data_IF_683824809010
#
_entry.id   IF_683824809010
#
_cell.length_a   1.000
_cell.length_b   1.000
_cell.length_c   1.000
_cell.angle_alpha   90.00
_cell.angle_beta   90.00
_cell.angle_gamma   90.00
#
_symmetry.space_group_name_H-M   'P 1'
#
loop_
_entity.id
_entity.type
_entity.pdbx_description
1 polymer ?
#
# COMPACT_ATOMS: atom_id res chain seq x y z
N UNK A 1 -24.91 8.06 12.50
CA UNK A 1 -24.11 9.11 13.01
C UNK A 1 -23.67 8.30 14.87
N UNK A 2 -22.96 7.02 14.69
CA UNK A 2 -22.50 6.90 15.92
C UNK A 2 -23.58 5.34 16.11
N UNK A 3 -24.41 5.35 15.27
CA UNK A 3 -25.59 4.31 15.36
C UNK A 3 -25.35 3.11 14.23
N UNK A 4 -24.98 1.92 14.28
CA UNK A 4 -24.89 0.82 12.93
C UNK A 4 -26.31 0.55 12.81
N UNK A 5 -26.12 0.52 11.41
CA UNK A 5 -27.29 -0.05 10.77
C UNK A 5 -28.00 -1.12 11.31
N UNK A 6 -29.60 -1.32 10.68
CA UNK A 6 -30.29 -2.04 11.05
C UNK A 6 -30.78 -2.49 9.86
N UNK A 7 -30.84 -3.79 9.26
CA UNK A 7 -30.12 -4.66 10.29
C UNK A 7 -28.77 -4.61 10.33
N UNK A 8 -28.11 -4.85 11.08
CA UNK A 8 -26.86 -4.72 11.31
C UNK A 8 -25.93 -5.36 10.08
N UNK A 9 -24.98 -4.64 9.33
CA UNK A 9 -24.07 -4.56 8.25
C UNK A 9 -22.76 -4.13 8.85
N UNK A 10 -21.31 -4.87 8.92
CA UNK A 10 -20.14 -4.16 9.10
C UNK A 10 -19.47 -4.23 7.36
N UNK A 11 -19.49 -3.06 6.77
CA UNK A 11 -18.99 -2.57 5.58
C UNK A 11 -17.40 -2.81 5.66
N UNK A 12 -17.04 -2.89 6.96
CA UNK A 12 -15.27 -3.07 6.49
C UNK A 12 -15.09 -4.52 6.30
N UNK A 13 -15.44 -5.58 7.35
CA UNK A 13 -15.44 -7.01 6.64
C UNK A 13 -16.03 -7.23 5.67
N UNK A 14 -17.44 -6.69 5.32
CA UNK A 14 -17.87 -7.30 4.14
C UNK A 14 -16.52 -6.68 2.75
N UNK A 15 -15.56 -5.30 2.94
CA UNK A 15 -14.87 -4.93 2.13
C UNK A 15 -13.87 -5.94 1.80
N UNK A 16 -12.91 -6.02 2.79
CA UNK A 16 -11.76 -7.10 3.12
C UNK A 16 -11.79 -8.28 2.19
N UNK A 17 -13.50 -8.73 3.01
CA UNK A 17 -13.60 -10.18 2.32
C UNK A 17 -13.47 -10.06 0.77
N UNK A 18 -14.38 -8.93 0.39
CA UNK A 18 -14.64 -9.13 -1.07
C UNK A 18 -13.54 -8.90 -1.79
N UNK A 19 -12.11 -8.45 -1.20
CA UNK A 19 -11.19 -8.07 -1.66
C UNK A 19 -9.94 -8.90 -1.92
N UNK A 20 -10.42 -9.60 -0.79
CA UNK A 20 -9.19 -10.93 -0.63
C UNK A 20 -10.16 -12.24 -1.62
N UNK A 21 -11.22 -12.28 -1.50
CA UNK A 21 -11.85 -13.28 -2.61
C UNK A 21 -11.25 -13.20 -4.54
N UNK A 22 -10.55 -11.60 -4.74
CA UNK A 22 -10.08 -11.07 -6.12
C UNK A 22 -8.56 -11.40 -5.89
N UNK A 23 -7.83 -11.89 -4.77
CA UNK A 23 -6.44 -12.20 -4.54
C UNK A 23 -5.77 -10.94 -3.88
N UNK A 24 -6.25 -9.96 -3.84
CA UNK A 24 -5.92 -8.47 -3.47
C UNK A 24 -5.99 -8.61 -1.65
N UNK A 25 -5.21 -7.55 -1.37
CA UNK A 25 -5.00 -7.15 -0.08
C UNK A 25 -5.50 -5.87 0.33
N UNK A 26 -6.36 -5.53 1.52
CA UNK A 26 -6.98 -4.80 2.39
C UNK A 26 -6.11 -3.90 3.27
N UNK A 27 -5.59 -2.89 2.67
CA UNK A 27 -4.97 -1.79 3.55
C UNK A 27 -5.51 -0.35 4.05
N UNK A 28 -6.03 -0.97 5.53
CA UNK A 28 -7.27 -0.36 5.98
C UNK A 28 -6.29 1.38 6.05
N UNK A 29 -6.72 2.40 5.61
CA UNK A 29 -6.39 3.62 5.23
C UNK A 29 -6.99 4.47 6.57
N UNK A 30 -5.90 5.14 7.41
CA UNK A 30 -6.51 6.32 8.27
C UNK A 30 -5.91 7.25 8.14
N UNK A 31 -6.69 8.85 8.98
CA UNK A 31 -5.88 9.95 9.60
C UNK A 31 -5.47 9.74 10.99
N UNK A 32 -4.28 10.24 11.29
CA UNK A 32 -3.85 9.52 12.87
C UNK A 32 -4.37 10.78 13.66
N UNK A 33 -5.02 12.03 13.01
CA UNK A 33 -4.87 13.15 13.90
C UNK A 33 -6.10 14.18 13.59
N UNK A 34 -6.91 13.81 12.36
CA UNK A 34 -7.87 14.69 11.83
C UNK A 34 -9.17 14.06 12.73
N UNK A 35 -10.01 14.60 13.60
CA UNK A 35 -10.79 14.58 14.18
C UNK A 35 -12.19 15.23 13.53
N UNK A 36 -11.93 16.28 13.18
CA UNK A 36 -13.48 16.85 12.72
C UNK A 36 -12.38 17.65 10.73
N UNK A 37 -12.95 16.82 9.67
CA UNK A 37 -12.53 17.61 8.89
C UNK A 37 -13.32 18.91 8.67
N UNK A 38 -14.60 18.86 8.83
CA UNK A 38 -15.14 20.67 8.60
C UNK A 38 -15.65 20.82 9.81
N UNK A 39 -15.74 21.69 10.64
CA UNK A 39 -16.46 22.58 11.62
C UNK A 39 -18.31 22.42 10.99
N UNK A 40 -19.01 22.20 11.97
CA UNK A 40 -20.65 22.52 11.58
C UNK A 40 -21.10 21.86 10.39
N UNK A 41 -20.18 21.16 9.40
CA UNK A 41 -21.13 20.42 8.43
C UNK A 41 -21.48 19.22 8.15
N UNK A 42 -20.93 18.08 9.20
CA UNK A 42 -21.82 17.48 9.65
C UNK A 42 -22.32 17.04 11.41
N UNK A 43 -23.29 16.48 11.74
CA UNK A 43 -23.63 16.48 13.37
C UNK A 43 -22.91 14.90 13.69
N UNK A 44 -22.49 15.69 14.92
CA UNK A 44 -21.27 14.90 15.91
C UNK A 44 -22.03 13.84 17.78
N UNK A 45 -22.29 12.72 16.82
CA UNK A 45 -23.02 11.71 18.38
C UNK A 45 -22.62 12.68 19.36
N UNK A 46 -23.35 12.30 20.47
CA UNK A 46 -23.12 13.07 21.91
C UNK A 46 -21.87 12.16 22.77
N UNK A 47 -21.65 10.91 22.59
CA UNK A 47 -20.40 9.97 22.54
C UNK A 47 -19.62 10.50 21.91
N UNK A 48 -19.01 11.02 20.98
CA UNK A 48 -17.97 10.98 20.10
C UNK A 48 -17.31 11.74 20.64
N UNK A 49 -15.46 11.25 20.56
CA UNK A 49 -14.13 11.63 21.52
C UNK A 49 -14.39 13.16 21.79
N UNK A 50 -14.54 13.73 20.53
CA UNK A 50 -14.53 15.53 20.71
C UNK A 50 -15.47 15.91 21.67
N UNK A 51 -16.63 15.46 22.20
CA UNK A 51 -17.23 16.13 22.93
C UNK A 51 -16.99 15.28 24.31
N UNK A 52 -16.56 14.07 24.52
CA UNK A 52 -16.36 13.55 25.53
C UNK A 52 -14.81 13.76 26.41
N UNK A 53 -13.67 14.21 25.49
CA UNK A 53 -12.14 14.62 25.98
C UNK A 53 -11.87 15.88 25.02
N UNK A 54 -12.93 16.84 25.47
CA UNK A 54 -12.41 18.21 24.33
C UNK A 54 -11.21 18.47 24.73
N UNK A 55 -10.26 18.73 25.29
CA UNK A 55 -8.85 18.73 25.93
C UNK A 55 -7.90 18.37 25.17
N UNK A 56 -8.21 16.88 24.12
CA UNK A 56 -7.00 16.55 23.42
C UNK A 56 -7.17 17.45 22.13
N UNK A 57 -7.93 18.50 22.11
CA UNK A 57 -8.15 18.69 20.69
C UNK A 57 -7.75 19.97 20.22
N UNK A 58 -7.20 20.18 19.06
CA UNK A 58 -6.80 21.57 18.77
C UNK A 58 -7.60 21.81 17.59
N UNK A 59 -8.12 23.38 17.59
CA UNK A 59 -8.81 24.01 16.14
C UNK A 59 -7.60 24.88 15.91
N UNK A 60 -7.54 23.96 14.00
CA UNK A 60 -6.99 25.01 12.98
C UNK A 60 -7.79 24.93 11.72
N UNK A 61 -7.99 26.72 11.41
CA UNK A 61 -8.50 26.54 10.48
C UNK A 61 -10.03 25.72 10.67
N UNK A 62 -10.69 25.47 9.81
CA UNK A 62 -12.30 24.97 10.03
C UNK A 62 -11.97 23.46 10.61
N UNK A 63 -10.96 22.85 10.79
CA UNK A 63 -10.77 21.48 11.56
C UNK A 63 -10.56 21.43 12.62
N UNK A 64 -10.98 20.18 13.28
CA UNK A 64 -10.28 19.93 14.80
C UNK A 64 -9.60 18.24 14.61
N UNK A 65 -8.45 18.76 15.19
CA UNK A 65 -7.13 17.43 15.42
C UNK A 65 -6.85 17.61 16.55
N UNK A 66 -6.59 16.01 17.18
CA UNK A 66 -6.08 15.52 18.41
C UNK A 66 -4.70 16.25 18.32
N UNK A 67 -4.17 16.78 19.51
CA UNK A 67 -3.02 16.91 20.14
C UNK A 67 -2.22 16.62 19.77
N UNK A 68 -1.53 16.43 18.84
CA UNK A 68 0.13 15.74 18.89
C UNK A 68 0.94 15.62 20.45
N UNK A 69 0.83 16.36 20.92
CA UNK A 69 1.64 16.84 22.03
C UNK A 69 0.88 16.14 23.29
N UNK A 70 -0.30 15.93 23.21
CA UNK A 70 -1.00 14.79 24.09
C UNK A 70 -0.64 13.17 23.80
N UNK A 71 0.08 13.01 25.35
CA UNK A 71 0.08 11.27 25.12
C UNK A 71 -0.91 10.57 25.60
N UNK A 72 -2.37 11.23 25.89
CA UNK A 72 -3.47 10.06 25.91
C UNK A 72 -4.46 10.64 24.80
N UNK A 73 -3.99 11.22 23.88
CA UNK A 73 -4.53 11.67 22.63
C UNK A 73 -3.81 10.59 21.62
N UNK A 74 -2.55 10.57 21.84
CA UNK A 74 -1.82 9.85 20.84
C UNK A 74 -2.29 8.02 21.52
N UNK A 75 -2.35 7.61 22.85
CA UNK A 75 -2.30 6.68 22.98
C UNK A 75 -3.92 5.92 22.54
N UNK A 76 -4.77 6.86 22.64
CA UNK A 76 -6.22 6.64 21.82
C UNK A 76 -6.14 6.17 20.49
N UNK A 77 -5.15 6.73 19.60
CA UNK A 77 -5.31 6.58 18.38
C UNK A 77 -4.39 5.48 18.03
N UNK A 78 -3.22 4.80 18.87
CA UNK A 78 -2.81 3.94 19.25
C UNK A 78 -3.79 2.39 19.45
N UNK A 79 -4.89 3.04 20.19
CA UNK A 79 -5.71 1.50 20.36
C UNK A 79 -6.34 1.54 19.53
N UNK A 80 -7.63 2.31 18.35
CA UNK A 80 -7.98 2.29 17.47
C UNK A 80 -7.32 1.23 16.36
N UNK A 81 -5.70 1.73 16.30
CA UNK A 81 -5.25 1.22 15.44
C UNK A 81 -5.30 -0.38 15.42
N UNK A 82 -4.73 -0.94 16.71
CA UNK A 82 -5.14 -1.83 17.99
C UNK A 82 -6.22 -2.49 17.59
N UNK A 83 -6.95 -2.19 18.30
CA UNK A 83 -8.40 -2.52 17.77
C UNK A 83 -9.34 -2.85 15.94
N UNK A 84 -8.69 -2.37 14.92
CA UNK A 84 -8.69 -2.35 13.66
C UNK A 84 -8.03 -3.96 13.14
N UNK A 85 -6.70 -3.90 13.71
CA UNK A 85 -5.81 -5.25 13.46
C UNK A 85 -6.21 -6.75 14.53
N UNK A 86 -6.69 -6.48 15.45
CA UNK A 86 -7.38 -7.28 16.34
C UNK A 86 -8.58 -8.32 15.83
N UNK A 87 -9.76 -7.62 15.45
CA UNK A 87 -10.84 -7.55 15.11
C UNK A 87 -10.89 -8.09 13.33
N UNK A 88 -10.17 -7.58 12.76
CA UNK A 88 -10.41 -7.72 11.31
C UNK A 88 -9.04 -8.40 10.70
N UNK A 89 -9.02 -9.41 9.81
CA UNK A 89 -7.73 -9.53 8.67
C UNK A 89 -7.40 -8.82 7.48
N UNK A 90 -7.12 -7.69 7.72
CA UNK A 90 -6.09 -6.48 7.14
C UNK A 90 -4.67 -6.97 7.13
N UNK A 91 -4.99 -7.12 5.55
CA UNK A 91 -2.94 -6.93 5.53
C UNK A 91 -2.09 -5.88 5.92
N UNK A 92 -2.63 -4.38 5.74
CA UNK A 92 -1.90 -3.47 6.48
C UNK A 92 -2.58 -2.59 6.87
N UNK A 93 -1.89 -1.54 7.90
CA UNK A 93 -2.50 -0.18 8.02
C UNK A 93 -1.75 0.58 7.42
N UNK A 94 -2.52 1.81 6.61
CA UNK A 94 -1.70 2.73 5.76
C UNK A 94 -2.50 4.11 6.62
N UNK A 95 -1.58 5.16 6.29
CA UNK A 95 -1.41 6.57 7.02
C UNK A 95 -0.95 7.88 6.02
N UNK A 96 -1.95 8.34 5.80
CA UNK A 96 -1.18 9.80 4.72
C UNK A 96 -0.23 10.87 5.28
N UNK A 97 -0.16 11.50 4.71
CA UNK A 97 1.41 12.64 5.42
C UNK A 97 0.56 13.71 6.21
N UNK A 98 -0.69 13.61 6.69
CA UNK A 98 -1.72 14.71 8.08
C UNK A 98 -1.24 14.43 9.48
N UNK A 99 -0.06 14.68 9.63
CA UNK A 99 0.45 14.09 10.75
C UNK A 99 0.58 15.47 11.64
N UNK A 100 1.27 16.42 11.45
CA UNK A 100 0.41 18.01 11.64
C UNK A 100 0.23 18.13 10.39
N UNK A 101 -1.08 19.36 10.62
CA UNK A 101 -1.81 19.81 8.88
C UNK A 101 -1.12 20.59 8.46
N UNK A 102 -1.04 20.67 6.98
CA UNK A 102 -0.62 21.49 6.18
C UNK A 102 -0.70 23.15 6.71
N UNK A 103 0.64 23.89 6.36
CA UNK A 103 0.07 25.45 6.98
C UNK A 103 -0.57 26.16 6.57
N UNK A 104 -1.65 26.70 7.31
CA UNK A 104 -2.25 27.94 6.64
C UNK A 104 -1.44 29.23 6.71
N UNK A 105 -1.43 30.64 5.81
CA UNK A 105 -0.70 31.27 5.81
C UNK A 105 -1.17 31.92 7.28
N UNK A 106 -0.32 32.40 7.71
CA UNK A 106 -0.56 33.48 8.91
C UNK A 106 -0.67 33.13 10.43
N UNK A 107 -1.03 31.61 10.33
CA UNK A 107 -1.70 30.88 11.52
C UNK A 107 -0.30 30.00 11.89
N UNK A 108 0.05 29.78 12.79
CA UNK A 108 0.73 28.56 13.79
C UNK A 108 -0.30 27.81 13.88
N UNK A 109 0.12 26.71 14.46
CA UNK A 109 -0.69 25.50 14.60
C UNK A 109 -0.58 26.12 16.19
N UNK A 110 -1.60 25.58 17.21
CA UNK A 110 -1.43 26.43 18.56
C UNK A 110 -1.34 25.33 19.65
N UNK A 111 -0.51 24.48 19.56
CA UNK A 111 0.27 23.84 20.26
C UNK A 111 1.09 24.32 21.33
N UNK A 112 1.57 25.48 21.42
CA UNK A 112 2.49 26.49 22.34
C UNK A 112 1.83 25.82 23.83
N UNK A 113 0.72 26.00 24.28
CA UNK A 113 -0.12 25.39 25.93
C UNK A 113 0.60 23.72 25.77
N UNK A 114 0.92 23.14 25.15
CA UNK A 114 1.19 21.36 25.18
C UNK A 114 2.65 21.70 25.17
N UNK A 115 3.20 22.08 24.52
CA UNK A 115 4.62 22.01 24.06
C UNK A 115 5.63 22.80 25.49
N UNK A 116 4.71 23.75 26.28
CA UNK A 116 5.57 24.38 27.14
C UNK A 116 5.08 23.57 28.39
N UNK A 117 3.53 22.75 28.55
CA UNK A 117 3.43 21.38 29.62
C UNK A 117 4.43 20.57 29.71
N UNK A 118 5.36 20.42 28.14
CA UNK A 118 5.76 19.35 28.03
C UNK A 118 7.19 18.90 28.89
N UNK A 119 7.97 20.10 29.10
CA UNK A 119 8.83 20.29 29.86
C UNK A 119 10.24 20.13 29.10
N UNK A 120 10.04 19.94 27.51
CA UNK A 120 11.23 19.17 26.29
C UNK A 120 12.08 20.36 26.50
N UNK A 121 13.44 19.96 26.53
CA UNK A 121 14.70 20.89 25.99
C UNK A 121 14.51 21.09 24.62
N UNK A 122 14.20 20.59 23.71
CA UNK A 122 14.34 20.43 22.36
C UNK A 122 13.45 21.70 22.15
N UNK A 123 13.90 22.15 20.82
CA UNK A 123 12.90 23.77 20.16
C UNK A 123 12.03 23.13 19.99
N UNK A 124 10.93 24.04 19.72
CA UNK A 124 9.46 23.25 19.12
C UNK A 124 9.55 22.80 17.78
N UNK A 125 9.72 22.73 16.99
CA UNK A 125 10.37 22.13 15.63
C UNK A 125 10.56 20.56 16.00
N UNK A 126 12.00 20.49 16.95
CA UNK A 126 12.03 18.72 17.07
C UNK A 126 11.22 18.60 18.06
N UNK A 127 10.58 19.51 18.79
CA UNK A 127 9.90 18.42 19.70
C UNK A 127 8.63 18.36 19.43
N UNK A 128 8.25 18.52 17.94
CA UNK A 128 6.94 18.37 17.30
C UNK A 128 7.11 17.12 16.26
N UNK A 129 8.82 17.02 15.51
CA UNK A 129 8.98 15.80 15.39
C UNK A 129 8.90 14.51 16.22
N UNK A 130 9.71 14.65 17.33
CA UNK A 130 9.44 13.50 18.11
C UNK A 130 7.87 13.59 19.03
N UNK A 131 7.35 14.59 18.79
CA UNK A 131 6.02 13.48 19.15
C UNK A 131 5.01 12.74 17.82
N UNK A 132 5.57 13.17 16.72
CA UNK A 132 5.28 12.14 15.44
C UNK A 132 6.10 11.19 15.16
N UNK A 133 7.27 11.19 15.85
CA UNK A 133 8.38 9.80 15.96
C UNK A 133 7.52 8.39 16.93
N UNK A 134 7.09 9.79 18.18
CA UNK A 134 6.79 8.19 19.12
C UNK A 134 5.27 7.74 18.85
N UNK A 135 4.61 8.49 18.08
CA UNK A 135 3.33 7.81 17.55
C UNK A 135 3.75 6.85 16.49
N UNK A 136 4.64 6.83 15.57
CA UNK A 136 5.07 5.72 14.70
C UNK A 136 5.57 4.62 15.17
N UNK A 137 6.66 4.82 16.41
CA UNK A 137 6.61 3.77 16.64
C UNK A 137 5.88 2.78 17.49
N UNK A 138 4.70 3.60 18.09
CA UNK A 138 3.73 3.23 19.17
C UNK A 138 2.46 2.42 18.01
N UNK A 139 2.51 2.72 17.74
CA UNK A 139 1.72 2.15 16.39
C UNK A 139 2.20 1.08 15.88
N UNK A 140 3.86 1.16 15.47
CA UNK A 140 4.42 0.04 14.82
C UNK A 140 4.51 -1.16 15.09
N UNK A 141 4.76 -0.47 16.70
CA UNK A 141 4.54 -2.01 17.66
C UNK A 141 3.27 -2.76 18.00
N UNK A 142 2.21 -1.45 18.34
CA UNK A 142 0.71 -2.21 18.58
C UNK A 142 0.35 -3.27 17.52
N UNK A 143 0.51 -2.66 16.09
CA UNK A 143 0.38 -3.52 14.84
C UNK A 143 1.55 -5.04 14.82
N UNK A 144 2.51 -5.32 15.10
CA UNK A 144 3.38 -6.12 15.48
C UNK A 144 3.27 -7.01 16.69
N UNK A 145 2.90 -6.56 17.69
CA UNK A 145 2.01 -7.37 18.90
C UNK A 145 0.74 -8.19 18.59
N UNK A 146 0.32 -7.40 17.74
CA UNK A 146 -1.47 -8.07 17.53
C UNK A 146 -1.12 -8.64 16.33
N UNK A 147 -0.15 -8.67 15.86
CA UNK A 147 -0.33 -9.46 14.51
C UNK A 147 0.96 -9.14 13.42
N UNK A 148 2.30 -9.76 13.77
CA UNK A 148 3.76 -9.30 12.50
C UNK A 148 3.59 -9.37 11.43
N UNK A 149 2.69 -10.16 10.30
CA UNK A 149 2.90 -9.80 9.19
C UNK A 149 2.06 -8.92 8.44
N UNK A 150 0.83 -8.36 9.70
CA UNK A 150 0.41 -7.33 9.49
C UNK A 150 1.41 -5.74 8.79
N UNK A 151 1.59 -5.14 7.61
CA UNK A 151 2.24 -3.69 7.75
C UNK A 151 1.80 -2.87 8.05
N UNK A 152 2.74 -2.11 8.03
CA UNK A 152 2.67 -0.53 8.64
C UNK A 152 3.11 0.39 6.87
N UNK A 153 2.55 1.24 6.52
CA UNK A 153 3.15 1.90 5.49
C UNK A 153 2.19 3.43 5.65
N UNK A 154 3.23 3.98 5.02
CA UNK A 154 2.68 5.74 4.77
C UNK A 154 2.79 6.42 3.56
N UNK A 155 1.62 7.11 3.37
CA UNK A 155 1.99 8.41 1.95
C UNK A 155 2.29 9.53 2.38
N UNK A 156 3.75 9.66 2.51
CA UNK A 156 4.08 10.82 2.78
C UNK A 156 4.16 12.17 1.55
N UNK A 157 3.58 13.49 2.15
CA UNK A 157 4.10 14.64 1.02
C UNK A 157 5.26 14.48 -0.01
N UNK A 158 4.80 14.56 -1.24
CA UNK A 158 5.69 14.40 -2.23
C UNK A 158 7.51 14.55 -2.05
N UNK A 159 7.74 15.51 -1.54
CA UNK A 159 9.07 16.10 -0.98
C UNK A 159 9.23 15.90 0.30
N UNK A 160 10.68 14.81 0.55
CA UNK A 160 11.16 14.48 2.21
C UNK A 160 11.41 16.23 2.72
N UNK A 161 13.14 16.83 1.91
CA UNK A 161 13.17 18.48 2.34
C UNK A 161 13.68 18.35 1.20
N UNK A 162 14.02 19.69 1.04
CA UNK A 162 14.68 20.38 -0.60
C UNK A 162 16.55 19.92 -0.24
N UNK A 163 16.86 20.03 -1.15
CA UNK A 163 18.14 20.06 -0.83
C UNK A 163 19.23 21.24 -0.65
N UNK A 164 18.67 22.58 -0.55
CA UNK A 164 19.29 23.51 -0.05
C UNK A 164 19.18 23.51 1.40
N UNK A 165 18.16 22.92 2.12
CA UNK A 165 18.12 22.59 3.77
C UNK A 165 18.68 21.45 4.02
N UNK A 166 19.00 20.47 3.10
CA UNK A 166 19.38 19.33 3.97
C UNK A 166 20.57 18.62 2.52
N UNK A 167 21.55 18.57 2.33
CA UNK A 167 22.28 17.41 1.49
C UNK A 167 21.34 16.04 1.29
N UNK A 168 21.13 15.50 2.01
CA UNK A 168 20.49 14.68 1.77
C UNK A 168 18.77 14.46 1.16
N UNK A 169 18.35 15.90 0.92
CA UNK A 169 17.33 16.47 0.12
C UNK A 169 17.33 16.03 -1.77
N UNK A 170 15.69 15.97 -1.53
CA UNK A 170 15.95 16.01 -2.83
C UNK A 170 15.94 17.19 -3.81
N UNK A 171 16.83 16.92 -5.06
CA UNK A 171 16.54 18.30 -6.45
C UNK A 171 15.01 19.08 -5.94
N UNK A 172 14.75 19.64 -5.18
CA UNK A 172 13.85 20.66 -5.54
C UNK A 172 13.41 21.41 -4.69
N UNK A 173 12.53 22.03 -5.08
CA UNK A 173 11.99 23.73 -4.39
C UNK A 173 10.65 23.83 -4.15
N UNK A 174 10.23 22.74 -3.00
CA UNK A 174 9.04 23.04 -2.70
C UNK A 174 8.66 23.78 -1.69
N UNK A 175 7.23 24.56 -1.48
CA UNK A 175 7.10 25.39 -0.73
C UNK A 175 6.78 25.05 0.63
N UNK A 176 6.26 23.67 0.85
CA UNK A 176 6.27 22.73 1.76
C UNK A 176 7.07 21.10 1.62
N UNK A 177 7.18 20.79 2.91
CA UNK A 177 8.26 19.07 3.05
C UNK A 177 7.44 18.55 4.49
N UNK A 178 7.81 16.95 4.11
CA UNK A 178 7.37 16.49 5.38
C UNK A 178 8.23 17.06 6.56
N UNK A 179 9.70 16.84 6.29
CA UNK A 179 10.43 17.37 7.59
C UNK A 179 10.13 18.37 8.46
N UNK A 180 10.05 19.72 7.50
CA UNK A 180 10.11 21.01 8.09
C UNK A 180 8.81 21.42 8.06
N UNK A 181 7.56 20.70 7.50
CA UNK A 181 6.39 21.57 7.49
C UNK A 181 5.32 20.69 8.28
N UNK A 182 5.50 19.12 7.90
CA UNK A 182 4.59 18.23 8.35
C UNK A 182 5.17 17.33 9.62
N UNK A 183 6.65 18.23 10.22
CA UNK A 183 7.12 17.33 11.16
C UNK A 183 7.36 15.78 11.24
N UNK A 184 7.31 15.01 9.63
CA UNK A 184 7.75 13.68 9.38
C UNK A 184 8.75 13.73 8.96
N UNK A 185 9.69 12.98 9.90
CA UNK A 185 10.75 12.71 9.48
C UNK A 185 10.70 10.44 8.84
N UNK A 186 9.98 10.87 7.24
CA UNK A 186 9.99 9.97 6.92
C UNK A 186 11.48 8.76 6.73
N UNK A 187 12.61 9.05 6.28
CA UNK A 187 14.17 8.47 6.13
C UNK A 187 14.10 8.07 7.56
N UNK A 188 14.05 8.86 8.92
CA UNK A 188 14.68 8.11 10.14
C UNK A 188 13.02 7.06 10.24
N UNK A 189 12.87 7.10 9.70
CA UNK A 189 11.64 5.41 10.17
C UNK A 189 11.66 4.46 9.49
N UNK A 190 12.21 4.97 8.11
CA UNK A 190 12.25 3.66 7.43
C UNK A 190 13.88 3.08 7.42
N UNK A 191 14.50 4.21 7.96
CA UNK A 191 16.22 3.21 8.59
C UNK A 191 16.09 2.58 9.38
N UNK A 192 14.68 3.22 10.32
CA UNK A 192 14.63 2.35 11.82
C UNK A 192 13.78 1.20 11.99
N UNK A 193 13.40 0.97 10.99
CA UNK A 193 12.20 -0.37 10.52
C UNK A 193 10.98 -0.37 10.83
N UNK A 194 10.36 1.16 11.37
CA UNK A 194 9.18 1.72 11.79
C UNK A 194 8.18 1.53 11.11
N UNK A 195 8.65 1.89 9.97
CA UNK A 195 7.54 1.45 8.18
C UNK A 195 8.14 0.45 7.82
N UNK A 196 7.15 -0.47 7.35
CA UNK A 196 7.52 -1.13 6.04
C UNK A 196 7.27 -1.42 4.15
N UNK A 197 6.69 -0.07 4.46
CA UNK A 197 6.75 0.71 3.58
C UNK A 197 6.16 2.25 2.82
N UNK A 198 6.75 2.68 1.60
CA UNK A 198 5.97 4.63 1.61
C UNK A 198 5.30 4.35 0.21
N UNK A 199 4.26 5.01 0.07
CA UNK A 199 3.63 5.63 -0.81
C UNK A 199 3.80 6.80 -1.29
N UNK A 200 4.90 7.85 -1.46
CA UNK A 200 5.45 9.17 -1.80
C UNK A 200 3.76 9.90 -2.99
N UNK A 201 3.21 10.18 -2.66
CA UNK A 201 2.08 11.25 -3.00
C UNK A 201 3.18 11.86 -4.29
N UNK A 202 3.76 11.53 -5.61
CA UNK A 202 4.21 12.27 -6.44
C UNK A 202 2.76 12.25 -7.42
N UNK A 203 1.78 13.55 -6.90
CA UNK A 203 0.90 13.65 -7.95
C UNK A 203 1.32 15.15 -8.59
N UNK A 204 2.40 15.24 -9.47
CA UNK A 204 3.14 15.88 -10.26
C UNK A 204 2.93 15.05 -11.67
N UNK A 205 3.36 16.33 -12.78
CA UNK A 205 3.66 16.19 -13.69
C UNK A 205 5.49 15.68 -13.89
N UNK A 206 5.58 15.25 -14.95
CA UNK A 206 6.82 15.06 -15.65
C UNK A 206 7.71 16.27 -15.73
N UNK A 207 8.74 17.15 -15.55
CA UNK A 207 9.71 18.02 -16.13
C UNK A 207 8.48 19.58 -15.32
N UNK A 208 8.35 18.98 -14.06
CA UNK A 208 7.51 20.44 -13.06
C UNK A 208 8.72 21.03 -12.82
N UNK A 209 8.59 22.18 -13.27
CA UNK A 209 9.78 23.49 -12.89
C UNK A 209 10.63 23.38 -11.06
N UNK A 210 9.93 23.27 -10.41
CA UNK A 210 10.34 23.20 -8.79
C UNK A 210 10.25 21.75 -7.91
N UNK A 211 9.38 20.90 -8.80
CA UNK A 211 9.22 19.31 -8.02
C UNK A 211 8.83 18.55 -9.16
N UNK A 212 9.59 18.18 -10.09
CA UNK A 212 9.24 17.37 -11.37
C UNK A 212 9.57 15.60 -10.90
N UNK A 213 8.42 15.45 -11.41
CA UNK A 213 7.88 14.20 -10.91
C UNK A 213 9.10 13.06 -10.75
N UNK A 214 10.11 13.01 -12.19
CA UNK A 214 11.03 12.06 -12.55
C UNK A 214 12.53 12.09 -11.52
N UNK A 215 12.56 13.05 -11.21
CA UNK A 215 13.50 13.50 -10.06
C UNK A 215 13.48 12.96 -8.62
N UNK A 216 11.52 13.83 -8.15
CA UNK A 216 11.23 12.76 -6.90
C UNK A 216 11.73 11.22 -7.05
N UNK A 217 11.06 10.57 -7.99
CA UNK A 217 11.27 9.25 -8.28
C UNK A 217 12.81 8.30 -8.13
N UNK A 218 13.32 9.20 -8.68
CA UNK A 218 14.65 8.76 -8.71
C UNK A 218 15.07 8.89 -6.95
N UNK A 219 14.81 10.02 -6.47
CA UNK A 219 15.43 10.68 -5.45
C UNK A 219 14.77 9.12 -4.31
N UNK A 220 13.27 9.23 -4.31
CA UNK A 220 12.59 7.91 -3.52
C UNK A 220 13.14 6.47 -3.59
N UNK A 221 13.33 6.29 -5.13
CA UNK A 221 13.89 5.24 -5.42
C UNK A 221 14.98 4.59 -4.50
N UNK A 222 16.15 6.09 -4.74
CA UNK A 222 17.85 5.82 -4.18
C UNK A 222 17.95 6.10 -2.26
N UNK A 223 16.41 6.34 -1.80
CA UNK A 223 16.42 6.20 -0.17
C UNK A 223 15.31 5.68 0.13
N UNK A 224 14.80 4.02 -0.42
CA UNK A 224 14.17 3.30 0.02
C UNK A 224 14.54 3.02 1.41
N UNK A 225 15.85 2.45 1.75
CA UNK A 225 16.65 1.88 2.87
C UNK A 225 16.23 0.14 2.76
N UNK A 226 16.27 -0.76 1.97
CA UNK A 226 15.36 -2.02 1.33
C UNK A 226 14.03 -2.56 1.59
N UNK A 227 13.47 -1.12 1.75
CA UNK A 227 11.87 -1.00 2.25
C UNK A 227 11.24 -1.28 0.53
N UNK A 228 10.17 -1.40 0.36
CA UNK A 228 9.14 -1.30 -0.56
C UNK A 228 8.66 0.55 -0.99
N UNK A 229 8.76 0.68 -2.35
CA UNK A 229 8.22 1.55 -2.65
C UNK A 229 7.01 1.44 -3.65
N UNK A 230 6.04 2.20 -3.47
CA UNK A 230 4.89 2.50 -4.04
C UNK A 230 4.92 3.79 -4.89
N UNK A 231 4.75 4.02 -6.35
CA UNK A 231 4.33 5.70 -6.40
C UNK A 231 2.88 6.09 -6.23
N UNK A 232 2.93 7.14 -5.68
CA UNK A 232 1.55 7.40 -5.37
C UNK A 232 0.88 8.30 -6.92
N UNK A 233 0.08 7.97 -7.45
CA UNK A 233 -0.44 8.86 -8.62
C UNK A 233 -1.44 9.53 -8.43
N UNK A 234 -1.80 10.73 -8.68
CA UNK A 234 -2.82 11.91 -8.65
C UNK A 234 -3.87 11.88 -9.99
N UNK A 235 -4.92 10.73 -10.02
CA UNK A 235 -5.31 11.17 -11.44
C UNK A 235 -6.77 12.14 -11.45
N UNK A 236 -7.10 12.76 -10.33
CA UNK A 236 -7.87 13.55 -9.81
C UNK A 236 -7.32 14.96 -10.67
N UNK A 237 -5.95 14.81 -10.84
CA UNK A 237 -5.46 16.11 -11.51
C UNK A 237 -5.59 16.74 -13.13
N UNK A 238 -6.17 15.74 -13.83
CA UNK A 238 -7.00 15.76 -14.89
C UNK A 238 -7.84 16.83 -15.18
N UNK A 239 -8.75 16.72 -13.79
CA UNK A 239 -9.53 17.58 -13.85
C UNK A 239 -9.55 18.94 -13.47
N UNK A 240 -8.32 19.51 -12.87
CA UNK A 240 -7.50 20.51 -12.60
C UNK A 240 -6.92 21.25 -13.58
N UNK A 241 -8.06 22.82 -13.64
CA UNK A 241 -7.74 23.44 -14.58
C UNK A 241 -5.87 24.27 -14.81
N UNK A 242 -5.26 23.93 -14.05
CA UNK A 242 -4.21 24.78 -14.04
C UNK A 242 -2.68 24.18 -14.41
N UNK A 243 -3.20 22.35 -14.55
CA UNK A 243 -2.14 21.74 -15.50
C UNK A 243 -2.55 21.39 -16.44
N UNK A 244 -1.66 21.59 -17.83
CA UNK A 244 -2.12 21.15 -19.41
C UNK A 244 -1.38 20.30 -19.57
N UNK A 245 -0.18 19.50 -18.57
CA UNK A 245 0.34 18.12 -18.88
C UNK A 245 -0.53 16.79 -18.77
N UNK A 246 -1.77 17.04 -17.55
CA UNK A 246 -2.47 16.34 -17.06
C UNK A 246 -3.40 15.81 -18.10
N UNK A 247 -3.89 16.95 -18.97
CA UNK A 247 -4.72 16.58 -20.24
C UNK A 247 -4.09 15.66 -21.30
N UNK A 248 -2.87 15.67 -21.08
CA UNK A 248 -2.45 14.86 -22.16
C UNK A 248 -1.95 13.13 -21.72
N UNK A 249 -2.75 12.77 -22.71
CA UNK A 249 -3.50 11.20 -22.45
C UNK A 249 -1.96 10.43 -22.59
N UNK A 250 -0.64 10.59 -22.53
CA UNK A 250 0.83 10.14 -22.87
C UNK A 250 1.55 10.24 -21.10
N UNK A 251 0.91 11.18 -20.88
CA UNK A 251 1.43 11.63 -19.10
C UNK A 251 1.41 10.64 -18.08
N UNK A 252 0.56 10.03 -17.47
CA UNK A 252 0.09 8.69 -16.73
C UNK A 252 1.31 7.55 -17.41
N UNK A 253 0.91 7.03 -18.89
CA UNK A 253 1.44 5.93 -19.53
C UNK A 253 3.33 5.94 -19.68
N UNK A 254 3.64 7.91 -19.32
CA UNK A 254 4.91 7.92 -19.30
C UNK A 254 5.47 7.78 -17.92
N UNK A 255 4.95 8.11 -16.67
CA UNK A 255 4.87 8.08 -15.19
C UNK A 255 5.17 6.42 -15.33
N UNK A 256 4.83 5.73 -15.81
CA UNK A 256 4.65 4.38 -15.34
C UNK A 256 5.88 3.67 -16.37
N UNK A 257 6.31 3.82 -17.04
CA UNK A 257 7.16 3.78 -18.35
C UNK A 257 8.67 4.14 -17.58
N UNK A 258 8.52 5.18 -16.75
CA UNK A 258 9.54 5.70 -16.36
C UNK A 258 9.82 4.84 -14.52
N UNK A 259 8.64 4.69 -13.80
CA UNK A 259 9.05 4.33 -12.69
C UNK A 259 9.55 2.50 -12.77
N UNK A 260 9.19 2.13 -13.80
CA UNK A 260 9.45 0.49 -14.21
C UNK A 260 10.80 0.39 -14.50
N UNK A 261 11.82 1.79 -14.65
CA UNK A 261 13.10 1.41 -14.77
C UNK A 261 13.86 1.24 -13.58
N UNK A 262 13.12 1.80 -12.36
CA UNK A 262 13.51 1.51 -11.11
C UNK A 262 12.90 0.64 -10.31
N UNK A 263 14.35 -0.64 -9.82
CA UNK A 263 14.16 -2.17 -9.97
C UNK A 263 13.77 -2.02 -8.24
N UNK A 264 13.76 -1.06 -7.46
CA UNK A 264 13.36 -0.69 -6.27
C UNK A 264 11.82 -0.05 -5.90
N UNK A 265 11.44 -0.02 -7.17
CA UNK A 265 9.66 0.73 -7.03
C UNK A 265 9.19 -0.72 -7.64
N UNK A 266 8.36 -1.00 -6.36
CA UNK A 266 7.35 -2.45 -6.45
C UNK A 266 6.04 -1.97 -7.03
N UNK A 267 5.74 -1.15 -7.74
CA UNK A 267 4.25 -0.27 -7.99
C UNK A 267 3.77 0.96 -8.02
N UNK A 268 2.78 0.95 -8.43
CA UNK A 268 1.51 2.12 -8.03
C UNK A 268 0.54 1.98 -7.54
N UNK A 269 0.55 2.94 -7.04
CA UNK A 269 -0.93 3.62 -6.35
C UNK A 269 -1.64 4.74 -6.23
N UNK A 270 -2.87 4.59 -6.90
CA UNK A 270 -3.83 5.66 -7.38
C UNK A 270 -4.88 6.38 -6.85
N UNK A 271 -4.67 7.82 -6.68
CA UNK A 271 -5.59 8.80 -5.55
C UNK A 271 -6.15 9.14 -6.58
N UNK A 272 -7.81 8.80 -6.61
CA UNK A 272 -8.52 7.76 -6.26
C UNK A 272 -9.25 7.22 -7.27
N UNK A 273 -9.93 6.03 -6.73
CA UNK A 273 -10.91 4.76 -7.53
C UNK A 273 -11.83 5.83 -7.87
N UNK A 274 -12.33 6.80 -7.87
CA UNK A 274 -13.57 7.36 -8.00
C UNK A 274 -12.67 8.61 -9.68
N UNK A 275 -11.74 8.89 -9.39
CA UNK A 275 -11.17 9.62 -10.30
C UNK A 275 -11.38 8.74 -11.54
N UNK A 276 -10.95 7.39 -12.08
CA UNK A 276 -11.46 6.72 -12.66
C UNK A 276 -12.89 5.94 -13.62
N UNK A 277 -13.75 6.73 -12.77
CA UNK A 277 -15.38 6.64 -13.10
C UNK A 277 -15.55 6.99 -14.51
N UNK A 278 -15.00 7.65 -15.44
CA UNK A 278 -14.96 8.77 -16.08
C UNK A 278 -14.25 8.40 -17.75
N UNK A 279 -13.16 7.59 -16.90
CA UNK A 279 -11.90 6.88 -17.87
C UNK A 279 -10.95 8.04 -18.14
N UNK A 280 -11.05 8.72 -17.44
CA UNK A 280 -9.73 10.07 -17.71
C UNK A 280 -8.60 9.79 -19.01
N UNK A 281 -8.93 10.90 -20.03
CA UNK A 281 -7.55 10.58 -21.00
C UNK A 281 -7.48 8.93 -21.55
N UNK A 282 -8.36 7.95 -21.48
CA UNK A 282 -8.37 6.55 -21.84
C UNK A 282 -7.61 6.20 -20.65
N UNK A 283 -7.23 6.23 -19.94
CA UNK A 283 -6.11 5.63 -18.50
C UNK A 283 -6.76 4.20 -17.87
N UNK A 284 -7.84 4.11 -17.76
CA UNK A 284 -8.49 2.71 -17.35
C UNK A 284 -7.95 2.15 -18.75
N UNK A 285 -8.56 1.95 -19.83
CA UNK A 285 -8.77 1.32 -21.51
C UNK A 285 -7.13 0.86 -21.30
N UNK A 286 -5.99 1.98 -21.06
CA UNK A 286 -4.26 2.11 -21.01
C UNK A 286 -3.92 0.91 -19.78
N UNK A 287 -4.28 1.10 -18.91
CA UNK A 287 -4.11 0.50 -17.70
C UNK A 287 -4.39 -1.09 -18.07
N UNK A 288 -5.85 -1.61 -18.53
CA UNK A 288 -6.74 -2.61 -18.51
C UNK A 288 -5.54 -3.12 -19.49
N UNK A 289 -5.80 -2.77 -20.67
CA UNK A 289 -5.33 -3.47 -22.25
C UNK A 289 -3.87 -3.74 -22.02
N UNK A 290 -2.58 -2.47 -21.88
CA UNK A 290 -1.31 -2.88 -21.90
C UNK A 290 -0.78 -2.97 -20.30
N UNK A 291 -0.82 -2.24 -19.47
CA UNK A 291 0.10 -2.03 -18.31
C UNK A 291 -0.32 -3.00 -17.17
N UNK A 292 -1.18 -3.25 -17.07
CA UNK A 292 -1.88 -4.47 -16.31
C UNK A 292 -2.44 -5.81 -16.93
N UNK A 293 -1.81 -5.55 -18.60
CA UNK A 293 -2.62 -7.12 -18.96
C UNK A 293 -2.62 -7.87 -18.59
N UNK A 294 -1.22 -8.11 -17.76
CA UNK A 294 -0.91 -9.83 -17.42
C UNK A 294 -1.08 -9.83 -16.02
N UNK A 295 -1.67 -10.71 -14.97
CA UNK A 295 -1.86 -10.50 -13.30
C UNK A 295 -0.48 -10.59 -12.97
N UNK A 296 -0.23 -10.07 -11.55
CA UNK A 296 0.52 -9.63 -10.95
C UNK A 296 0.92 -10.58 -9.72
N UNK A 297 1.58 -11.22 -8.54
CA UNK A 297 1.74 -11.32 -7.47
C UNK A 297 2.33 -10.01 -6.38
N UNK A 298 1.51 -9.56 -5.14
CA UNK A 298 1.94 -9.04 -4.40
C UNK A 298 3.48 -9.36 -3.87
N UNK A 299 4.21 -8.26 -4.24
CA UNK A 299 6.00 -8.34 -3.46
C UNK A 299 6.06 -9.43 -1.93
N UNK A 300 6.61 -9.98 -1.85
CA UNK A 300 7.28 -10.41 -0.76
C UNK A 300 7.88 -9.29 0.43
N UNK A 301 7.81 -9.71 1.45
CA UNK A 301 8.50 -8.37 2.31
C UNK A 301 9.32 -9.36 2.98
N UNK A 302 10.84 -9.73 2.68
CA UNK A 302 12.05 -9.98 2.98
C UNK A 302 11.99 -9.89 4.72
N UNK A 303 11.95 -8.11 4.92
CA UNK A 303 12.18 -8.65 6.43
C UNK A 303 11.18 -8.73 7.52
N UNK A 304 10.01 -8.99 6.95
CA UNK A 304 8.44 -9.35 7.66
C UNK A 304 9.40 -11.05 7.69
N UNK A 305 8.98 -11.59 6.59
CA UNK A 305 9.11 -13.26 6.86
C UNK A 305 10.27 -13.50 5.38
N UNK A 306 10.71 -14.70 4.93
CA UNK A 306 11.33 -14.98 3.84
C UNK A 306 10.87 -16.70 4.15
N UNK A 307 9.80 -17.07 5.00
CA UNK A 307 9.60 -18.80 5.00
C UNK A 307 8.48 -18.92 3.81
N UNK A 308 9.30 -19.97 2.58
CA UNK A 308 8.14 -20.38 1.93
C UNK A 308 7.17 -20.74 2.43
N UNK A 309 6.21 -20.95 2.04
CA UNK A 309 5.03 -22.12 1.67
C UNK A 309 5.61 -23.21 1.32
N UNK A 310 4.99 -24.90 1.79
CA UNK A 310 5.44 -25.98 1.16
C UNK A 310 4.73 -25.95 -0.20
N UNK A 311 4.96 -26.92 -1.12
CA UNK A 311 4.66 -26.93 -2.27
C UNK A 311 3.27 -27.74 -2.27
N UNK A 312 2.39 -27.17 -3.68
CA UNK A 312 1.17 -27.80 -4.04
C UNK A 312 1.24 -29.29 -3.89
N UNK A 313 0.14 -29.75 -3.52
CA UNK A 313 0.19 -31.72 -4.01
C UNK A 313 -0.60 -31.35 -4.81
N UNK A 314 0.02 -31.79 -6.32
CA UNK A 314 -1.19 -32.44 -7.55
C UNK A 314 -1.80 -33.80 -7.05
N UNK A 315 -2.95 -34.14 -7.49
CA UNK A 315 -3.71 -35.59 -7.63
C UNK A 315 -4.77 -35.36 -8.87
N UNK A 316 -4.69 -36.76 -9.18
CA UNK A 316 -6.02 -37.14 -10.64
C UNK A 316 -5.59 -35.99 -11.40
N UNK A 317 -4.08 -36.29 -12.15
CA UNK A 317 -3.68 -35.76 -13.21
C UNK A 317 -4.08 -36.70 -14.23
N UNK A 318 -4.50 -36.11 -15.43
CA UNK A 318 -5.04 -37.04 -16.57
C UNK A 318 -5.36 -35.81 -17.91
N UNK A 319 -4.61 -36.87 -18.70
CA UNK A 319 -4.50 -36.08 -20.36
C UNK A 319 -5.75 -36.75 -21.60
N UNK A 320 -6.64 -35.94 -21.66
CA UNK A 320 -7.48 -36.47 -22.54
C UNK A 320 -7.12 -35.31 -24.11
N UNK A 321 -6.64 -36.31 -25.32
CA UNK A 321 -5.87 -35.76 -26.23
C UNK A 321 -5.24 -33.82 -25.56
N UNK A 322 -5.48 -33.09 -26.31
CA UNK A 322 -4.95 -31.77 -25.75
C UNK A 322 -4.87 -30.99 -23.97
N UNK A 323 -5.70 -31.66 -23.74
CA UNK A 323 -6.65 -31.22 -22.32
C UNK A 323 -5.45 -31.68 -21.50
N UNK A 324 -5.05 -31.43 -19.99
CA UNK A 324 -4.30 -31.70 -19.06
C UNK A 324 -5.60 -31.20 -17.66
N UNK A 325 -5.98 -32.10 -17.37
CA UNK A 325 -7.17 -32.37 -16.14
C UNK A 325 -6.57 -32.67 -14.69
N UNK A 326 -6.69 -32.30 -13.25
CA UNK A 326 -5.70 -32.43 -12.42
C UNK A 326 -6.41 -31.64 -11.02
N UNK A 327 -6.29 -32.12 -9.71
CA UNK A 327 -6.36 -31.88 -8.66
C UNK A 327 -5.54 -31.25 -8.33
N UNK A 328 -5.68 -29.67 -7.38
CA UNK A 328 -4.62 -29.13 -6.18
C UNK A 328 -5.08 -29.30 -5.14
N UNK A 329 -4.18 -29.49 -4.11
CA UNK A 329 -4.77 -29.79 -2.90
C UNK A 329 -3.66 -28.59 -2.37
N UNK A 330 -3.58 -27.84 -1.06
CA UNK A 330 -2.92 -27.21 -0.21
C UNK A 330 -1.75 -28.48 0.50
N UNK A 331 -0.68 -28.28 0.91
CA UNK A 331 0.40 -28.58 1.25
C UNK A 331 0.04 -29.54 2.79
N UNK A 332 -0.14 -31.17 2.91
CA UNK A 332 -0.42 -31.44 4.85
C UNK A 332 0.24 -31.00 5.40
N UNK A 333 1.36 -30.63 5.01
CA UNK A 333 2.58 -29.67 6.30
C UNK A 333 3.34 -28.85 6.17
N UNK A 334 3.32 -27.38 6.89
CA UNK A 334 4.12 -26.33 6.40
C UNK A 334 3.63 -25.48 7.74
N UNK A 335 4.74 -24.65 8.06
CA UNK A 335 4.12 -23.48 8.72
C UNK A 335 3.86 -22.50 8.40
N UNK A 336 3.89 -21.92 7.04
CA UNK A 336 3.18 -20.92 6.69
C UNK A 336 1.61 -21.13 5.87
N UNK A 337 0.94 -20.50 6.44
CA UNK A 337 -0.66 -21.07 5.44
C UNK A 337 -0.46 -20.08 4.17
N UNK A 338 -1.52 -20.77 3.24
CA UNK A 338 -1.61 -20.78 1.90
C UNK A 338 -2.67 -19.98 1.42
N UNK A 339 -2.39 -18.38 1.10
CA UNK A 339 -3.26 -17.64 0.51
C UNK A 339 -4.10 -18.31 -1.30
N UNK A 340 -3.06 -18.03 -2.31
CA UNK A 340 -4.03 -18.85 -2.95
C UNK A 340 -2.39 -19.45 -4.00
N UNK A 341 -2.88 -20.37 -5.23
CA UNK A 341 -2.29 -20.78 -5.82
C UNK A 341 -1.69 -20.32 -7.49
N UNK A 342 -0.76 -20.29 -7.81
CA UNK A 342 -0.39 -19.02 -9.30
C UNK A 342 -0.43 -20.51 -10.33
N UNK A 343 -0.50 -20.35 -11.42
CA UNK A 343 -0.81 -21.61 -12.51
C UNK A 343 -0.02 -20.84 -13.23
N UNK A 344 1.60 -21.19 -13.44
CA UNK A 344 2.30 -20.98 -14.93
C UNK A 344 1.97 -21.46 -16.03
N UNK A 345 2.11 -20.58 -17.02
CA UNK A 345 2.19 -21.36 -18.47
C UNK A 345 3.38 -20.33 -19.68
N UNK A 346 4.11 -21.92 -19.57
CA UNK A 346 5.58 -21.74 -20.40
C UNK A 346 5.03 -22.26 -21.89
N UNK A 347 5.81 -22.20 -22.94
CA UNK A 347 6.06 -21.90 -24.33
C UNK A 347 6.75 -23.92 -23.90
N UNK A 348 6.28 -24.90 -24.56
CA UNK A 348 6.65 -26.19 -24.21
C UNK A 348 8.57 -26.22 -24.96
N UNK A 349 9.33 -26.90 -24.11
CA UNK A 349 10.53 -27.07 -24.50
C UNK A 349 11.73 -26.06 -24.26
N UNK A 350 11.09 -24.93 -23.74
CA UNK A 350 12.09 -23.63 -23.18
C UNK A 350 12.29 -23.77 -21.58
N UNK A 351 13.51 -23.19 -21.22
CA UNK A 351 13.91 -23.24 -19.77
C UNK A 351 12.88 -21.96 -19.52
N UNK A 352 12.82 -22.70 -17.91
CA UNK A 352 11.85 -22.23 -17.16
C UNK A 352 12.29 -20.81 -16.44
N UNK A 353 13.78 -20.88 -15.96
CA UNK A 353 14.56 -19.91 -15.12
C UNK A 353 14.96 -18.96 -16.03
N UNK A 354 14.36 -18.82 -17.58
CA UNK A 354 14.64 -17.60 -18.21
C UNK A 354 13.44 -16.67 -18.41
N UNK A 355 12.13 -17.65 -17.94
CA UNK A 355 11.10 -17.03 -18.62
C UNK A 355 10.19 -16.67 -17.32
N UNK A 356 10.59 -17.38 -16.12
CA UNK A 356 9.73 -16.91 -15.42
C UNK A 356 8.86 -15.47 -14.48
N UNK A 357 10.16 -14.79 -14.75
CA UNK A 357 9.90 -13.45 -14.72
C UNK A 357 9.71 -12.51 -15.98
N UNK A 358 9.22 -12.87 -16.66
CA UNK A 358 8.18 -12.54 -17.44
C UNK A 358 6.61 -12.21 -17.40
N UNK A 359 6.09 -11.39 -17.74
CA UNK A 359 4.99 -10.81 -17.22
C UNK A 359 3.86 -11.66 -17.78
N UNK A 360 3.94 -12.50 -18.86
CA UNK A 360 2.97 -13.28 -19.53
C UNK A 360 2.88 -14.30 -19.11
N UNK A 361 3.67 -15.01 -18.19
CA UNK A 361 3.69 -16.40 -17.79
C UNK A 361 2.80 -16.82 -16.33
N UNK A 362 2.51 -16.13 -15.89
CA UNK A 362 1.47 -16.04 -14.72
C UNK A 362 0.40 -16.33 -16.09
N UNK A 363 -0.41 -17.08 -15.47
CA UNK A 363 -1.63 -17.59 -16.95
C UNK A 363 -3.09 -17.38 -15.91
N UNK A 364 -2.79 -17.99 -14.19
CA UNK A 364 -4.30 -17.17 -13.29
C UNK A 364 -3.41 -17.79 -11.99
N UNK A 365 -4.15 -16.45 -11.20
CA UNK A 365 -4.24 -16.60 -9.52
C UNK A 365 -5.24 -17.31 -9.15
N UNK A 366 -5.14 -18.24 -8.61
CA UNK A 366 -6.92 -19.05 -8.03
C UNK A 366 -6.52 -18.89 -6.16
N UNK A 367 -7.71 -18.28 -6.03
CA UNK A 367 -8.03 -17.65 -4.53
C UNK A 367 -8.72 -18.78 -3.99
N UNK A 368 -8.17 -20.15 -3.76
CA UNK A 368 -9.14 -21.01 -3.30
C UNK A 368 -7.75 -21.88 -2.79
N UNK A 369 -7.67 -21.42 -1.17
CA UNK A 369 -6.69 -21.85 -0.36
C UNK A 369 -6.66 -23.83 -0.14
N UNK A 370 -8.19 -23.47 0.30
CA UNK A 370 -8.60 -25.18 0.51
C UNK A 370 -7.96 -26.32 -0.64
N UNK A 371 -7.55 -25.71 -1.67
CA UNK A 371 -7.58 -26.53 -3.30
C UNK A 371 -8.68 -26.67 -4.48
N UNK A 372 -8.58 -26.81 -5.08
CA UNK A 372 -9.56 -27.06 -6.21
C UNK A 372 -9.29 -27.84 -7.68
N UNK A 373 -10.09 -27.69 -9.06
CA UNK A 373 -9.92 -28.89 -10.21
C UNK A 373 -9.63 -27.97 -11.26
N UNK A 374 -9.05 -27.96 -11.91
CA UNK A 374 -8.57 -27.70 -13.46
C UNK A 374 -8.41 -28.34 -14.25
N UNK A 375 -9.03 -28.10 -15.77
CA UNK A 375 -8.29 -28.20 -16.73
C UNK A 375 -7.67 -26.99 -17.77
N UNK A 376 -7.03 -27.68 -18.23
CA UNK A 376 -5.74 -26.84 -19.18
C UNK A 376 -5.50 -27.17 -20.31
N UNK A 377 -5.39 -26.38 -22.00
CA UNK A 377 -5.19 -26.92 -22.87
C UNK A 377 -3.21 -26.40 -22.92
N UNK A 378 -3.23 -28.09 -23.28
CA UNK A 378 -1.34 -27.62 -23.95
C UNK A 378 -1.28 -27.80 -24.92
N UNK A 379 -2.04 -27.18 -26.48
CA UNK A 379 -2.33 -26.43 -27.27
C UNK A 379 -3.25 -25.67 -27.28
N UNK A 380 -2.60 -24.42 -27.68
CA UNK A 380 -3.41 -23.06 -28.07
C UNK A 380 -3.15 -22.83 -29.36
N UNK A 381 -3.67 -22.56 -30.88
CA UNK A 381 -3.60 -22.00 -31.88
C UNK A 381 -2.29 -22.15 -32.56
N UNK A 382 -1.93 -23.84 -32.58
CA UNK A 382 -0.64 -24.04 -32.89
C UNK A 382 0.38 -24.23 -31.52
N UNK A 383 0.11 -23.28 -30.84
CA UNK A 383 1.49 -23.16 -29.62
C UNK A 383 1.45 -24.49 -29.09
N UNK A 384 2.39 -24.96 -28.30
CA UNK A 384 2.57 -26.11 -26.96
C UNK A 384 3.10 -25.19 -25.81
N UNK A 385 2.24 -25.98 -24.95
CA UNK A 385 2.76 -25.11 -23.55
C UNK A 385 2.54 -26.21 -22.64
N UNK A 386 3.64 -25.79 -21.23
CA UNK A 386 3.77 -26.86 -20.55
C UNK A 386 2.98 -25.44 -19.76
N UNK A 387 2.85 -26.61 -18.03
CA UNK A 387 2.15 -25.73 -16.60
C UNK A 387 3.16 -25.55 -15.82
N UNK A 388 3.12 -25.19 -15.18
CA UNK A 388 3.77 -25.21 -13.20
C UNK A 388 2.69 -24.63 -12.20
N UNK A 389 2.85 -25.29 -11.40
CA UNK A 389 2.16 -24.12 -9.98
C UNK A 389 2.90 -24.31 -9.32
N UNK A 390 2.49 -23.14 -8.12
CA UNK A 390 3.23 -22.75 -6.58
C UNK A 390 2.27 -22.26 -5.99
N UNK A 391 2.27 -22.73 -4.52
CA UNK A 391 1.57 -21.95 -3.15
C UNK A 391 2.13 -20.56 -3.01
N UNK A 392 1.46 -19.78 -2.90
CA UNK A 392 1.60 -18.46 -1.79
C UNK A 392 1.18 -18.12 -0.86
N UNK A 393 1.90 -18.05 0.36
CA UNK A 393 1.95 -17.52 1.43
C UNK A 393 1.12 -16.57 1.87
N UNK A 394 0.66 -16.32 3.02
CA UNK A 394 0.14 -15.55 3.48
C UNK A 394 1.00 -13.72 3.66
N UNK A 395 2.45 -14.46 3.76
CA UNK A 395 4.13 -13.53 3.95
C UNK A 395 3.84 -13.16 2.32
N UNK A 396 3.46 -13.21 1.43
CA UNK A 396 3.64 -13.30 -0.09
C UNK A 396 4.73 -13.99 -0.67
N UNK A 397 5.00 -14.79 0.40
CA UNK A 397 6.19 -15.63 -0.44
C UNK A 397 5.87 -16.72 -1.26
N UNK A 398 6.76 -17.44 -2.35
CA UNK A 398 5.70 -18.31 -3.00
C UNK A 398 6.84 -19.62 -2.88
N UNK A 399 6.23 -20.37 -3.28
CA UNK A 399 6.51 -22.08 -3.10
C UNK A 399 7.94 -22.31 -4.11
N UNK A 400 8.37 -23.57 -4.08
CA UNK A 400 8.99 -24.17 -5.15
C UNK A 400 7.49 -24.71 -6.17
N UNK A 401 7.98 -24.29 -7.19
CA UNK A 401 7.28 -24.98 -8.83
C UNK A 401 6.97 -26.55 -8.86
N UNK A 402 6.13 -26.53 -9.05
CA UNK A 402 5.20 -27.78 -9.19
C UNK A 402 5.10 -28.38 -10.90
N UNK A 403 6.09 -28.80 -11.66
CA UNK A 403 5.23 -29.18 -13.21
C UNK A 403 3.83 -30.04 -12.85
N UNK A 404 2.78 -29.51 -13.87
CA UNK A 404 1.82 -30.51 -14.17
C UNK A 404 2.26 -31.61 -15.29
N UNK A 405 2.38 -32.41 -15.00
CA UNK A 405 2.88 -33.55 -15.61
C UNK A 405 1.52 -34.70 -15.47
N UNK A 406 1.13 -35.68 -16.14
CA UNK A 406 0.72 -37.18 -16.27
C UNK A 406 2.10 -38.30 -15.52
N UNK A 407 1.48 -38.46 -13.69
CA UNK A 407 2.54 -39.43 -13.31
C UNK A 407 2.13 -41.00 -14.36
N UNK A 408 2.88 -41.35 -15.40
CA UNK A 408 3.12 -42.63 -15.52
C UNK A 408 3.39 -43.57 -14.74
N UNK A 409 2.39 -44.18 -14.01
CA UNK A 409 2.51 -44.95 -13.00
C UNK A 409 3.57 -46.14 -14.11
N UNK A 410 4.44 -46.48 -13.63
CA UNK A 410 5.45 -47.74 -14.03
C UNK A 410 4.32 -49.33 -13.25
#
# INVERSE_FOLDING_TARGET
QGKAPVPFWDPLAFMIEETHKRGMEFHAWLNPYRAVHTIGKSSIAAEHITKRKPEWFLLYGDKKYFDPGNKDAQQFVVNVVRDIVKRYPVDAIHMDDYFYPYRIAGKEFPDAASYARSGSTLNKEDWRRSNVDSIIVAISKAIKEENKQVRFGISPFSVWRNQDKDPRGSDSRAGQTNYDDLYADILLWLEKDWIDYVTPQLYLEIGHDKIAYEKLLEWWSKNAFGKHIYIGHGIYRFDERTSVKWKNPAELPNQLKLLRQYPNVQGSIYFSSKSFDKNPNGWNDSLQNNYYKYPALVPSMDWISKEKPAAPVLSRVAKKGEEISFSVKPPSAGNVPVKCFVIYRFPAGRFITTLINQPATIFSIVVKPNGFDQALQQREKGDAYQYYITAVGMNNVESDLVPVTTVVKE
#
